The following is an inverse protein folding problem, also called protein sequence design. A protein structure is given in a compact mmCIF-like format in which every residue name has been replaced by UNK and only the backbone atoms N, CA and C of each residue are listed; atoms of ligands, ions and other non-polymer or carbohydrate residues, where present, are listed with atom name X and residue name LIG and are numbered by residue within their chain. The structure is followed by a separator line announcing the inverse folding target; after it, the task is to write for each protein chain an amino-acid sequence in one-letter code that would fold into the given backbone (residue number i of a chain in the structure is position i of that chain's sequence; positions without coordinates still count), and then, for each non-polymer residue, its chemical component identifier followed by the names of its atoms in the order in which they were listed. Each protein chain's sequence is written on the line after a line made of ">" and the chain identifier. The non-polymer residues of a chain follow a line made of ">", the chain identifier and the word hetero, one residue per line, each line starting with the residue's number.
data_IF_527823668244
#
_entry.id   IF_527823668244
#
_cell.length_a   1.000
_cell.length_b   1.000
_cell.length_c   1.000
_cell.angle_alpha   90.00
_cell.angle_beta   90.00
_cell.angle_gamma   90.00
#
_symmetry.space_group_name_H-M   'P 1'
#
loop_
_entity.id
_entity.type
_entity.pdbx_description
1 polymer ?
#
# COMPACT_ATOMS: atom_id res chain seq x y z
N UNK A 1 -11.98 4.02 25.21
CA UNK A 1 -12.22 3.36 24.00
C UNK A 1 -11.61 1.68 24.03
N UNK A 2 -12.35 0.97 23.44
CA UNK A 2 -12.00 -0.39 23.32
C UNK A 2 -11.08 -0.87 22.62
N UNK A 3 -10.13 -1.76 22.91
CA UNK A 3 -9.20 -2.36 22.84
C UNK A 3 -9.40 -3.12 21.13
N UNK A 4 -10.72 -3.48 21.15
CA UNK A 4 -10.86 -4.34 19.77
C UNK A 4 -11.57 -3.25 18.84
N UNK A 5 -11.09 -4.43 17.61
CA UNK A 5 -11.23 -3.58 16.49
C UNK A 5 -12.89 -3.16 15.76
N UNK A 6 -13.05 -1.97 15.51
CA UNK A 6 -14.36 -1.69 14.59
C UNK A 6 -14.96 -2.61 13.70
N UNK A 7 -16.34 -2.26 13.19
CA UNK A 7 -16.91 -3.26 12.35
C UNK A 7 -15.96 -2.87 10.93
N UNK A 8 -15.65 -1.58 10.65
CA UNK A 8 -15.06 -1.41 9.26
C UNK A 8 -14.07 -1.52 9.62
N UNK A 9 -12.72 -1.60 10.33
CA UNK A 9 -10.96 -2.05 10.16
C UNK A 9 -11.98 -3.82 9.81
N UNK A 10 -12.75 -4.57 10.69
CA UNK A 10 -12.97 -6.08 10.10
C UNK A 10 -12.95 -6.30 8.93
N UNK A 11 -14.21 -5.20 8.06
CA UNK A 11 -14.98 -5.59 6.65
C UNK A 11 -13.41 -5.01 5.72
N UNK A 12 -12.76 -4.01 6.32
CA UNK A 12 -11.98 -3.77 5.18
C UNK A 12 -10.66 -4.68 4.68
N UNK A 13 -10.81 -5.73 5.85
CA UNK A 13 -9.65 -7.12 5.97
C UNK A 13 -10.56 -7.90 4.43
N UNK A 14 -11.54 -7.87 4.20
CA UNK A 14 -12.52 -8.45 3.35
C UNK A 14 -11.51 -8.78 2.16
N UNK A 15 -11.27 -9.86 1.32
CA UNK A 15 -10.56 -9.80 0.21
C UNK A 15 -11.92 -9.66 -1.16
N UNK A 16 -12.74 -9.52 -1.09
CA UNK A 16 -13.79 -8.93 -2.06
C UNK A 16 -15.24 -8.50 -1.04
N UNK A 17 -16.36 -7.64 -1.99
CA UNK A 17 -17.28 -7.10 -1.19
C UNK A 17 -18.46 -8.43 -0.97
N UNK A 18 -18.73 -9.23 -1.71
CA UNK A 18 -18.99 -10.86 -1.56
C UNK A 18 -18.67 -10.98 -0.18
N UNK A 19 -17.65 -11.51 -0.04
CA UNK A 19 -17.20 -12.05 1.50
C UNK A 19 -17.42 -11.33 2.27
N UNK A 20 -16.99 -9.74 2.88
CA UNK A 20 -17.86 -8.70 3.53
C UNK A 20 -19.23 -8.64 3.73
N UNK A 21 -19.79 -9.01 2.63
CA UNK A 21 -21.59 -9.24 3.07
C UNK A 21 -21.60 -10.68 3.59
N UNK A 22 -21.20 -11.83 3.13
CA UNK A 22 -21.50 -13.29 3.48
C UNK A 22 -20.72 -12.94 4.96
N UNK A 23 -19.70 -12.32 5.61
CA UNK A 23 -19.47 -12.43 7.02
C UNK A 23 -20.80 -11.87 7.80
N UNK A 24 -21.45 -11.01 7.86
CA UNK A 24 -22.68 -10.50 8.52
C UNK A 24 -23.68 -11.70 8.44
N UNK A 25 -23.56 -12.13 7.24
CA UNK A 25 -24.80 -13.21 7.67
C UNK A 25 -24.19 -14.92 8.40
N UNK A 26 -23.06 -14.85 8.95
CA UNK A 26 -22.53 -15.68 9.91
C UNK A 26 -22.09 -15.10 11.05
N UNK A 27 -21.63 -13.60 11.13
CA UNK A 27 -21.66 -12.83 12.68
C UNK A 27 -22.97 -12.67 13.07
N UNK A 28 -23.35 -14.14 13.91
CA UNK A 28 -24.45 -14.28 15.05
C UNK A 28 -23.97 -15.81 15.85
N UNK A 29 -24.31 -14.96 17.38
CA UNK A 29 -23.91 -15.89 17.88
C UNK A 29 -24.17 -17.41 18.15
N UNK A 30 -25.80 -17.34 18.01
CA UNK A 30 -26.32 -18.55 17.70
C UNK A 30 -25.17 -19.82 16.45
N UNK A 31 -24.99 -19.22 15.81
CA UNK A 31 -23.64 -20.15 14.78
C UNK A 31 -22.40 -20.35 15.39
N UNK A 32 -22.21 -19.98 16.06
CA UNK A 32 -20.66 -20.15 16.94
C UNK A 32 -20.80 -21.19 17.96
N UNK A 33 -20.10 -21.83 18.51
CA UNK A 33 -20.06 -22.42 19.83
C UNK A 33 -18.68 -22.94 20.39
N UNK A 34 -17.99 -22.61 21.27
CA UNK A 34 -16.40 -23.17 21.90
C UNK A 34 -15.84 -21.68 21.55
N UNK A 35 -16.44 -20.04 21.37
CA UNK A 35 -15.71 -18.71 21.09
C UNK A 35 -14.93 -18.26 22.22
N UNK A 36 -14.26 -17.77 22.55
CA UNK A 36 -13.49 -17.14 23.32
C UNK A 36 -12.34 -16.52 22.75
N UNK A 37 -11.72 -15.64 23.52
CA UNK A 37 -10.53 -14.74 23.35
C UNK A 37 -9.52 -14.30 24.69
N UNK A 38 -8.45 -13.79 23.91
CA UNK A 38 -7.02 -13.54 24.73
C UNK A 38 -6.88 -12.34 24.25
N UNK A 39 -5.24 -12.02 24.75
CA UNK A 39 -4.69 -10.47 24.14
C UNK A 39 -4.25 -11.00 23.13
N UNK A 40 -4.00 -11.84 22.65
CA UNK A 40 -2.78 -12.30 21.62
C UNK A 40 -3.98 -13.14 20.39
N UNK A 41 -5.41 -13.68 20.74
CA UNK A 41 -6.22 -14.62 19.73
C UNK A 41 -7.46 -14.31 20.22
N UNK A 42 -8.53 -14.61 18.84
CA UNK A 42 -9.83 -15.11 19.15
C UNK A 42 -9.67 -16.34 18.08
N UNK A 43 -10.94 -17.56 18.95
CA UNK A 43 -11.15 -18.45 17.98
C UNK A 43 -12.81 -18.84 18.37
N UNK A 44 -12.78 -19.53 17.35
CA UNK A 44 -14.56 -20.09 17.53
C UNK A 44 -14.83 -21.51 16.31
N UNK A 45 -15.84 -22.28 16.84
CA UNK A 45 -16.16 -23.14 15.95
C UNK A 45 -17.72 -22.98 15.33
N UNK A 46 -17.83 -22.65 13.97
CA UNK A 46 -18.78 -22.14 12.89
C UNK A 46 -20.07 -22.87 12.82
N UNK A 47 -20.78 -23.08 13.12
CA UNK A 47 -21.77 -24.20 12.03
C UNK A 47 -21.83 -24.08 10.87
N UNK A 48 -21.48 -25.07 10.04
CA UNK A 48 -21.32 -24.84 8.10
C UNK A 48 -22.12 -25.23 7.46
N UNK A 49 -22.32 -25.27 6.48
CA UNK A 49 -23.36 -26.14 6.12
C UNK A 49 -23.12 -28.03 5.79
N UNK A 50 -22.08 -28.14 6.28
CA UNK A 50 -21.57 -29.54 6.43
C UNK A 50 -22.07 -29.89 7.67
N UNK A 51 -21.20 -31.33 7.91
CA UNK A 51 -21.75 -32.68 9.16
C UNK A 51 -20.69 -31.80 10.86
N UNK A 52 -19.57 -31.15 10.12
CA UNK A 52 -18.52 -30.40 10.94
C UNK A 52 -18.72 -29.22 11.18
N UNK A 53 -18.25 -28.46 12.32
CA UNK A 53 -18.09 -27.18 12.52
C UNK A 53 -16.66 -26.63 11.91
N UNK A 54 -16.54 -25.82 11.76
CA UNK A 54 -15.62 -25.27 10.80
C UNK A 54 -14.67 -24.71 12.02
N UNK A 55 -13.52 -24.70 12.51
CA UNK A 55 -12.74 -24.01 13.60
C UNK A 55 -11.96 -22.53 12.64
N UNK A 56 -12.30 -22.04 13.39
CA UNK A 56 -11.61 -20.53 12.75
C UNK A 56 -10.60 -19.88 14.19
N UNK A 57 -9.79 -19.36 14.02
CA UNK A 57 -9.38 -18.57 14.78
C UNK A 57 -7.90 -17.21 13.96
N UNK A 58 -8.18 -16.51 14.61
CA UNK A 58 -7.47 -14.56 14.04
C UNK A 58 -6.84 -14.49 15.14
N UNK A 59 -5.01 -14.31 14.50
CA UNK A 59 -3.70 -13.96 15.53
C UNK A 59 -4.26 -12.38 15.61
N UNK A 60 -4.59 -11.86 16.95
CA UNK A 60 -4.43 -9.72 16.80
C UNK A 60 -3.49 -9.17 17.31
N UNK A 61 -1.75 -10.01 17.24
CA UNK A 61 -1.08 -9.08 16.89
C UNK A 61 -0.28 -9.09 16.01
N UNK A 62 -0.15 -9.89 15.16
CA UNK A 62 -0.05 -9.83 13.53
C UNK A 62 -1.22 -10.76 12.75
N UNK A 63 -2.34 -9.82 12.27
CA UNK A 63 -3.13 -9.84 11.73
C UNK A 63 -3.43 -11.22 10.72
N UNK A 64 -3.74 -12.31 10.65
CA UNK A 64 -3.66 -13.47 10.57
C UNK A 64 -4.78 -14.45 10.65
N UNK A 65 -5.07 -14.92 9.58
CA UNK A 65 -6.32 -15.89 9.77
C UNK A 65 -6.04 -17.51 9.14
N UNK A 66 -6.74 -18.61 10.00
CA UNK A 66 -7.13 -19.95 9.79
C UNK A 66 -8.35 -20.47 9.98
N UNK A 67 -8.89 -21.01 9.36
CA UNK A 67 -10.29 -21.65 9.16
C UNK A 67 -10.24 -22.80 8.34
N UNK A 68 -11.02 -23.91 8.70
CA UNK A 68 -10.88 -25.34 8.51
C UNK A 68 -11.68 -25.31 7.22
N UNK A 69 -12.51 -24.46 6.88
CA UNK A 69 -13.66 -23.83 5.40
C UNK A 69 -12.47 -24.69 4.54
N UNK A 70 -13.06 -25.02 2.83
CA UNK A 70 -12.79 -24.81 2.01
C UNK A 70 -12.86 -24.13 1.10
N UNK A 71 -12.91 -22.75 1.76
CA UNK A 71 -12.95 -21.55 0.91
C UNK A 71 -11.11 -21.05 0.58
N UNK A 72 -10.90 -20.67 -0.75
CA UNK A 72 -9.70 -20.25 -1.23
C UNK A 72 -9.28 -19.15 -0.52
N UNK A 73 -10.46 -17.82 -0.29
CA UNK A 73 -10.71 -16.95 0.12
C UNK A 73 -10.35 -16.40 1.24
N UNK A 74 -9.10 -15.58 1.50
CA UNK A 74 -8.97 -15.43 3.22
C UNK A 74 -8.19 -14.10 3.10
N UNK A 75 -8.88 -13.30 4.27
CA UNK A 75 -9.66 -13.69 5.46
C UNK A 75 -11.46 -14.29 4.50
N UNK A 76 -11.65 -15.83 5.18
CA UNK A 76 -12.96 -16.16 4.99
C UNK A 76 -14.13 -15.48 5.40
N UNK A 77 -15.41 -15.95 5.24
CA UNK A 77 -16.30 -15.05 5.87
C UNK A 77 -16.48 -15.42 7.18
N UNK A 78 -15.94 -16.09 7.45
CA UNK A 78 -15.99 -17.35 8.98
C UNK A 78 -14.87 -16.65 9.74
N UNK A 79 -13.39 -16.26 9.46
CA UNK A 79 -12.75 -15.67 9.86
C UNK A 79 -13.25 -13.71 10.43
N UNK A 80 -14.16 -13.49 9.01
CA UNK A 80 -14.61 -12.37 9.49
C UNK A 80 -15.43 -12.13 9.84
N UNK A 81 -16.39 -13.29 10.30
CA UNK A 81 -17.68 -13.08 10.68
C UNK A 81 -17.18 -12.99 12.80
N UNK A 82 -15.82 -14.34 12.62
CA UNK A 82 -15.74 -14.51 14.30
C UNK A 82 -15.23 -12.71 14.78
N UNK A 83 -14.44 -12.52 13.68
CA UNK A 83 -13.74 -11.18 14.46
C UNK A 83 -14.69 -10.11 14.38
N UNK A 84 -16.16 -9.95 13.63
CA UNK A 84 -17.30 -8.95 13.63
C UNK A 84 -17.83 -9.58 15.31
N UNK A 85 -17.64 -10.67 15.57
CA UNK A 85 -18.70 -11.11 17.15
C UNK A 85 -17.56 -10.47 18.25
N UNK A 86 -16.63 -10.91 17.72
CA UNK A 86 -15.49 -10.09 18.63
C UNK A 86 -15.56 -8.48 18.42
N UNK A 87 -15.81 -7.86 17.59
CA UNK A 87 -15.43 -6.26 17.82
C UNK A 87 -16.96 -5.43 18.61
N UNK A 88 -18.19 -6.75 18.16
CA UNK A 88 -19.13 -6.35 18.72
C UNK A 88 -19.44 -6.62 20.46
N UNK A 89 -18.08 -7.18 20.85
CA UNK A 89 -18.41 -7.40 22.29
C UNK A 89 -19.15 -8.84 21.99
N UNK A 90 -19.87 -9.34 21.22
CA UNK A 90 -19.76 -10.82 21.89
C UNK A 90 -19.13 -12.12 22.10
N UNK A 91 -17.85 -12.12 22.43
CA UNK A 91 -16.89 -12.92 22.64
C UNK A 91 -16.32 -12.56 24.03
N UNK A 92 -16.27 -13.56 24.71
CA UNK A 92 -15.53 -13.49 26.03
C UNK A 92 -14.19 -13.88 25.93
N UNK A 93 -13.91 -13.58 27.13
CA UNK A 93 -12.57 -13.95 27.31
C UNK A 93 -12.23 -15.60 28.06
N UNK A 94 -11.64 -16.71 27.23
CA UNK A 94 -11.82 -17.50 27.60
C UNK A 94 -10.11 -18.69 27.79
N UNK A 95 -10.31 -19.95 27.96
CA UNK A 95 -8.70 -20.88 27.94
C UNK A 95 -8.68 -20.95 26.39
N UNK A 96 -7.82 -20.98 25.71
CA UNK A 96 -7.22 -21.06 24.47
C UNK A 96 -7.20 -22.86 24.72
N UNK A 97 -7.94 -23.47 23.48
CA UNK A 97 -8.18 -24.72 23.15
C UNK A 97 -7.13 -25.07 22.46
N UNK A 98 -6.71 -26.57 22.58
CA UNK A 98 -5.07 -26.72 22.06
C UNK A 98 -5.18 -26.54 20.23
N UNK A 99 -6.05 -26.89 19.57
CA UNK A 99 -6.14 -26.54 18.01
C UNK A 99 -5.54 -25.15 17.78
N UNK A 100 -6.23 -24.14 18.84
CA UNK A 100 -5.64 -22.53 18.63
C UNK A 100 -4.24 -22.18 19.13
N UNK A 101 -3.92 -22.61 20.31
CA UNK A 101 -2.64 -22.89 20.96
C UNK A 101 -1.83 -23.68 19.96
N UNK A 102 -1.93 -24.95 19.57
CA UNK A 102 -1.14 -25.01 18.35
C UNK A 102 -0.83 -24.38 16.96
N UNK A 103 -1.60 -23.76 16.44
CA UNK A 103 -1.43 -22.66 15.53
C UNK A 103 -0.59 -21.54 15.48
N UNK A 104 -0.94 -20.82 16.91
CA UNK A 104 -0.11 -19.80 17.17
C UNK A 104 0.90 -20.33 17.33
N UNK A 105 1.61 -21.24 18.01
CA UNK A 105 3.40 -21.84 17.99
C UNK A 105 3.61 -22.00 16.83
N UNK A 106 2.82 -22.74 16.07
CA UNK A 106 3.09 -22.68 14.58
C UNK A 106 3.61 -21.91 14.07
N UNK A 107 2.90 -20.72 14.08
CA UNK A 107 3.32 -19.56 13.54
C UNK A 107 4.71 -18.49 14.04
N UNK A 108 4.43 -18.39 15.26
CA UNK A 108 5.35 -18.58 16.29
C UNK A 108 6.77 -18.58 15.47
N UNK A 109 6.88 -20.34 15.28
CA UNK A 109 8.13 -21.10 15.03
C UNK A 109 8.56 -20.43 13.54
N UNK A 110 7.58 -20.39 12.77
CA UNK A 110 8.03 -19.99 11.56
C UNK A 110 8.72 -19.15 10.90
N UNK A 111 7.73 -17.73 11.95
CA UNK A 111 8.01 -16.35 11.73
C UNK A 111 9.56 -16.71 12.45
N UNK A 112 10.28 -17.20 13.42
CA UNK A 112 11.38 -17.46 13.95
C UNK A 112 12.36 -17.60 12.58
N UNK A 113 12.00 -18.99 12.27
CA UNK A 113 12.91 -19.45 10.85
C UNK A 113 12.56 -18.93 9.87
N UNK A 114 11.62 -18.12 9.26
CA UNK A 114 11.74 -17.07 8.45
C UNK A 114 12.73 -16.22 8.54
N UNK A 115 13.05 -15.14 10.21
CA UNK A 115 13.81 -14.51 10.12
C UNK A 115 15.60 -15.30 10.15
N UNK A 116 15.76 -16.76 10.58
CA UNK A 116 17.03 -16.98 10.15
C UNK A 116 17.24 -17.77 8.94
N UNK A 117 16.17 -17.91 7.93
CA UNK A 117 16.53 -18.05 6.37
C UNK A 117 16.97 -16.89 6.08
N UNK A 118 16.15 -16.03 6.20
CA UNK A 118 16.60 -14.63 5.79
C UNK A 118 18.28 -13.98 6.32
N UNK A 119 18.56 -14.07 7.58
CA UNK A 119 20.19 -13.75 7.84
C UNK A 119 20.60 -14.39 7.06
N UNK A 120 20.67 -15.72 6.69
CA UNK A 120 21.54 -16.77 6.10
C UNK A 120 21.66 -16.40 4.70
N UNK A 121 20.95 -16.01 4.17
CA UNK A 121 20.81 -15.45 2.81
C UNK A 121 21.29 -14.28 2.46
N UNK A 122 21.55 -13.23 3.42
CA UNK A 122 21.99 -12.04 3.29
C UNK A 122 23.63 -12.03 3.17
N UNK A 123 24.18 -13.00 3.68
CA UNK A 123 25.62 -13.25 3.04
C UNK A 123 26.14 -13.72 1.96
N UNK A 124 25.21 -14.23 1.16
CA UNK A 124 25.99 -14.31 -0.18
C UNK A 124 25.98 -12.43 -1.20
N UNK A 125 27.32 -12.00 -1.16
CA UNK A 125 27.76 -11.41 -2.02
C UNK A 125 27.48 -11.27 -3.60
N UNK A 126 26.98 -10.85 -4.02
CA UNK A 126 26.43 -10.43 -5.94
C UNK A 126 28.18 -10.70 -6.35
N UNK A 127 28.31 -11.30 -7.56
CA UNK A 127 29.36 -11.52 -7.92
C UNK A 127 29.83 -9.69 -8.90
N UNK A 128 30.75 -8.95 -8.76
CA UNK A 128 31.29 -8.00 -9.14
C UNK A 128 31.04 -7.96 -10.68
N UNK A 129 31.45 -8.70 -11.33
CA UNK A 129 31.53 -9.04 -12.91
C UNK A 129 29.98 -8.75 -13.13
N UNK A 130 29.06 -9.06 -12.70
CA UNK A 130 28.07 -9.39 -12.80
C UNK A 130 27.15 -8.09 -12.45
N UNK A 131 27.63 -7.29 -11.99
CA UNK A 131 27.29 -5.96 -11.20
C UNK A 131 27.50 -5.08 -12.27
N UNK A 132 28.54 -5.01 -12.93
CA UNK A 132 29.01 -4.46 -13.70
C UNK A 132 28.34 -4.62 -15.26
N UNK A 133 28.23 -5.95 -15.49
CA UNK A 133 27.73 -6.18 -16.97
C UNK A 133 26.12 -5.86 -17.09
N UNK A 134 25.24 -5.49 -15.82
CA UNK A 134 24.23 -4.98 -15.72
C UNK A 134 23.98 -3.58 -16.17
N UNK A 135 25.02 -3.01 -15.58
CA UNK A 135 25.43 -1.25 -15.21
C UNK A 135 25.50 -1.33 -16.84
N UNK A 136 26.45 -1.70 -17.42
CA UNK A 136 26.20 -1.45 -19.45
C UNK A 136 25.43 -1.86 -19.74
N UNK A 137 24.45 -2.41 -19.59
CA UNK A 137 23.26 -3.30 -20.23
C UNK A 137 22.38 -1.96 -20.02
N UNK A 138 22.40 -1.34 -18.92
CA UNK A 138 21.21 -0.21 -18.85
C UNK A 138 21.70 0.59 -19.33
N UNK A 139 23.14 1.41 -18.65
CA UNK A 139 23.49 2.40 -20.04
C UNK A 139 22.97 2.60 -21.45
N UNK A 140 23.53 1.37 -21.91
CA UNK A 140 22.90 0.93 -23.15
C UNK A 140 21.70 1.51 -23.87
N UNK A 141 20.78 0.84 -23.15
CA UNK A 141 19.18 1.02 -23.02
C UNK A 141 18.47 2.12 -22.94
N UNK A 142 19.49 2.95 -21.86
CA UNK A 142 18.81 4.54 -21.47
C UNK A 142 19.30 5.62 -22.90
N UNK A 143 20.46 4.84 -23.41
CA UNK A 143 21.05 5.71 -24.29
C UNK A 143 20.03 5.88 -25.90
N UNK A 144 19.89 4.76 -25.94
CA UNK A 144 18.31 4.58 -26.90
C UNK A 144 17.26 4.94 -26.52
N UNK A 145 16.31 5.00 -25.20
CA UNK A 145 15.56 5.09 -25.21
C UNK A 145 16.01 6.95 -25.23
N UNK A 146 16.95 7.64 -24.40
CA UNK A 146 16.89 8.87 -24.85
C UNK A 146 16.93 9.42 -26.17
N UNK A 147 17.67 8.85 -27.12
CA UNK A 147 17.71 8.94 -28.38
C UNK A 147 15.83 9.06 -29.00
N UNK A 148 15.37 7.59 -28.82
CA UNK A 148 14.07 7.04 -29.05
C UNK A 148 13.16 8.82 -28.72
N UNK A 149 13.15 9.34 -27.62
CA UNK A 149 12.70 10.04 -26.59
C UNK A 149 12.76 10.97 -27.53
N UNK A 150 13.92 11.82 -28.02
CA UNK A 150 14.05 13.06 -28.42
C UNK A 150 13.44 12.87 -29.90
N UNK A 151 14.05 11.83 -30.58
CA UNK A 151 13.17 11.47 -31.75
C UNK A 151 11.09 12.07 -32.04
N UNK A 152 10.95 10.96 -30.86
CA UNK A 152 9.50 11.45 -31.01
C UNK A 152 9.11 13.07 -30.72
N UNK A 153 9.67 13.86 -30.22
CA UNK A 153 9.37 15.26 -30.12
C UNK A 153 10.03 16.26 -31.08
N UNK A 154 10.95 15.69 -32.00
CA UNK A 154 11.48 16.26 -33.07
C UNK A 154 10.44 15.75 -34.00
N UNK A 155 9.79 14.84 -34.23
CA UNK A 155 9.01 14.57 -35.61
C UNK A 155 7.93 15.07 -34.64
N UNK A 156 7.18 16.08 -33.55
CA UNK A 156 6.37 16.20 -33.74
C UNK A 156 5.35 15.04 -32.89
N UNK A 157 4.84 15.94 -31.76
CA UNK A 157 3.49 14.70 -30.71
C UNK A 157 2.27 14.18 -31.59
N UNK A 158 2.00 14.97 -32.85
CA UNK A 158 1.00 14.86 -33.27
C UNK A 158 0.78 13.17 -34.11
N UNK A 159 1.54 12.65 -34.49
CA UNK A 159 1.78 11.20 -35.01
C UNK A 159 1.70 10.80 -33.94
N UNK A 160 1.46 10.89 -32.65
CA UNK A 160 1.55 9.86 -31.36
C UNK A 160 -0.27 9.29 -31.33
N UNK A 161 -0.87 10.02 -31.71
CA UNK A 161 -2.19 9.59 -31.63
C UNK A 161 -2.97 8.85 -33.07
N UNK A 162 -1.88 8.20 -33.89
CA UNK A 162 -2.15 7.35 -34.89
C UNK A 162 -0.95 6.64 -34.59
N UNK A 163 -0.16 6.32 -34.14
CA UNK A 163 1.23 5.25 -33.29
C UNK A 163 0.43 4.16 -33.14
N UNK A 164 0.83 3.18 -33.55
CA UNK A 164 0.42 1.63 -33.34
C UNK A 164 1.00 1.29 -32.05
N UNK A 165 0.20 0.23 -31.24
CA UNK A 165 0.86 -0.29 -29.56
C UNK A 165 2.42 -0.42 -29.52
N UNK A 166 2.38 -1.33 -30.96
CA UNK A 166 4.07 -2.26 -31.22
C UNK A 166 5.00 -1.21 -31.34
N UNK A 167 4.75 -0.06 -31.23
CA UNK A 167 5.56 0.91 -31.45
C UNK A 167 6.42 1.76 -30.02
N UNK A 168 5.39 1.67 -28.50
CA UNK A 168 5.84 1.53 -27.84
C UNK A 168 6.10 0.47 -27.08
N UNK A 169 5.63 -0.73 -27.21
CA UNK A 169 6.16 -1.91 -27.03
C UNK A 169 7.65 -2.54 -27.09
N UNK A 170 7.68 -2.10 -28.50
CA UNK A 170 9.09 -2.51 -29.03
C UNK A 170 10.32 -2.24 -28.49
N UNK A 171 10.04 -0.61 -27.90
CA UNK A 171 10.88 0.53 -26.84
C UNK A 171 11.04 -0.27 -25.80
N UNK A 172 9.76 -0.30 -25.37
CA UNK A 172 9.50 -1.35 -23.86
C UNK A 172 10.30 -2.84 -23.60
N UNK A 173 10.63 -3.70 -24.45
CA UNK A 173 11.04 -4.53 -25.14
C UNK A 173 12.36 -4.55 -24.40
N UNK A 174 12.74 -3.46 -25.86
CA UNK A 174 14.73 -2.93 -25.82
C UNK A 174 14.88 -3.31 -24.26
N UNK A 175 14.14 -2.27 -23.51
CA UNK A 175 14.12 -1.71 -21.96
C UNK A 175 14.28 -3.27 -20.89
N UNK A 176 13.71 -3.97 -21.57
CA UNK A 176 13.68 -5.17 -20.57
C UNK A 176 14.97 -6.16 -21.03
N UNK A 177 15.16 -6.28 -22.45
CA UNK A 177 16.70 -7.10 -22.70
C UNK A 177 17.49 -6.26 -21.86
N UNK A 178 17.60 -4.43 -21.69
CA UNK A 178 19.26 -3.70 -21.00
C UNK A 178 18.65 -4.20 -20.04
N UNK A 179 17.72 -4.52 -19.17
CA UNK A 179 17.85 -4.60 -17.33
C UNK A 179 17.06 -3.55 -16.63
N UNK A 180 16.19 -2.49 -17.37
CA UNK A 180 15.85 -1.35 -16.92
C UNK A 180 14.15 -1.50 -16.94
N UNK A 181 13.60 -3.06 -17.06
CA UNK A 181 12.65 -3.25 -16.91
C UNK A 181 11.69 -2.53 -16.18
N UNK A 182 11.76 -1.91 -14.90
CA UNK A 182 10.38 -0.93 -14.15
C UNK A 182 10.63 0.39 -15.53
N UNK A 183 11.62 0.83 -16.37
CA UNK A 183 10.74 2.09 -17.33
C UNK A 183 9.97 1.03 -18.85
N UNK A 184 10.59 -0.01 -18.76
CA UNK A 184 9.31 -0.89 -19.73
C UNK A 184 8.00 -0.83 -19.43
N UNK A 185 7.47 -0.96 -17.95
CA UNK A 185 6.00 -1.06 -17.99
C UNK A 185 5.69 0.66 -17.91
N UNK A 186 6.32 1.76 -17.78
CA UNK A 186 6.10 3.02 -18.05
C UNK A 186 5.78 3.09 -19.48
N UNK A 187 6.91 3.12 -20.36
CA UNK A 187 6.83 3.21 -21.79
C UNK A 187 5.37 2.63 -22.63
N UNK A 188 5.11 1.43 -22.06
CA UNK A 188 3.65 0.83 -22.09
C UNK A 188 2.57 1.30 -22.05
N UNK A 189 2.41 2.21 -20.66
CA UNK A 189 1.34 2.94 -20.36
C UNK A 189 1.41 4.21 -21.32
N UNK A 190 2.33 4.44 -22.04
CA UNK A 190 2.63 6.05 -22.44
C UNK A 190 1.10 5.90 -23.87
N UNK A 191 1.15 4.19 -24.58
CA UNK A 191 0.23 4.27 -25.98
C UNK A 191 -1.27 4.56 -25.32
N UNK A 192 -1.68 4.78 -23.83
CA UNK A 192 -2.53 5.29 -23.58
C UNK A 192 -2.90 6.59 -23.63
N UNK A 193 -1.91 7.32 -23.92
CA UNK A 193 -2.22 8.97 -23.31
C UNK A 193 -2.72 10.03 -24.64
N UNK A 194 -2.17 9.31 -25.74
CA UNK A 194 -3.02 10.22 -26.94
C UNK A 194 -4.52 10.02 -27.40
N UNK A 195 -5.00 8.99 -26.33
CA UNK A 195 -6.22 8.90 -26.58
C UNK A 195 -7.39 9.92 -25.91
N UNK A 196 -6.60 10.53 -24.74
CA UNK A 196 -7.41 11.48 -23.17
C UNK A 196 -7.33 13.11 -24.26
N UNK A 197 -8.18 13.42 -23.54
CA UNK A 197 -7.97 15.02 -23.38
C UNK A 197 -6.89 15.78 -22.93
N UNK A 198 -6.27 17.02 -23.61
CA UNK A 198 -5.19 17.03 -23.46
C UNK A 198 -3.91 16.52 -23.22
N UNK A 199 -4.08 15.50 -24.37
CA UNK A 199 -3.00 14.51 -24.39
C UNK A 199 -1.44 14.94 -24.81
N UNK A 200 -1.14 16.03 -25.90
CA UNK A 200 0.01 16.33 -26.01
C UNK A 200 1.05 17.33 -24.85
N UNK A 201 0.29 17.72 -24.10
CA UNK A 201 0.92 18.06 -22.92
C UNK A 201 1.57 17.50 -21.94
N UNK A 202 0.42 16.48 -21.65
CA UNK A 202 0.39 15.02 -20.90
C UNK A 202 1.60 14.32 -21.46
N UNK A 203 1.47 13.73 -22.52
CA UNK A 203 2.30 12.77 -23.63
C UNK A 203 4.02 13.29 -23.06
N UNK A 204 3.96 15.46 -23.51
CA UNK A 204 5.28 15.86 -23.43
C UNK A 204 6.02 15.34 -21.80
N UNK A 205 5.41 15.96 -21.02
CA UNK A 205 5.45 15.70 -19.76
C UNK A 205 5.94 14.68 -19.41
N UNK A 206 5.49 13.57 -19.30
CA UNK A 206 5.92 11.87 -19.40
C UNK A 206 7.06 11.74 -20.25
N UNK A 207 7.37 12.54 -21.36
CA UNK A 207 8.81 12.12 -21.82
C UNK A 207 9.55 12.95 -21.51
N UNK A 208 9.34 14.13 -20.68
CA UNK A 208 10.50 14.81 -19.91
C UNK A 208 11.03 14.38 -18.57
N UNK A 209 9.68 13.65 -17.85
CA UNK A 209 10.13 12.73 -16.63
C UNK A 209 11.38 11.60 -17.36
N UNK A 210 10.70 10.75 -18.27
CA UNK A 210 11.65 9.46 -18.80
C UNK A 210 13.14 10.30 -19.16
N UNK A 211 13.13 11.12 -19.92
CA UNK A 211 14.32 11.65 -20.53
C UNK A 211 15.44 12.67 -18.80
N UNK A 212 14.86 13.01 -18.09
CA UNK A 212 15.12 13.51 -17.18
C UNK A 212 15.52 12.23 -16.15
N UNK A 213 14.50 10.81 -15.73
CA UNK A 213 15.51 10.01 -15.31
C UNK A 213 16.96 9.43 -15.72
N UNK A 214 16.93 9.58 -17.56
CA UNK A 214 18.12 8.99 -18.19
C UNK A 214 18.89 9.80 -17.66
N UNK A 215 18.41 11.38 -17.85
CA UNK A 215 19.87 11.89 -17.95
C UNK A 215 20.66 11.82 -15.61
N UNK A 216 19.79 11.61 -15.36
CA UNK A 216 19.86 11.86 -14.01
C UNK A 216 20.93 10.31 -13.75
N UNK A 217 20.60 9.31 -14.34
CA UNK A 217 21.28 7.84 -14.19
C UNK A 217 22.53 7.60 -14.67
N UNK A 218 22.89 8.20 -16.10
CA UNK A 218 23.61 9.24 -16.67
C UNK A 218 24.97 10.06 -15.98
N UNK A 219 24.60 10.71 -15.13
CA UNK A 219 25.33 11.41 -14.29
C UNK A 219 24.58 11.12 -12.45
N UNK A 220 24.61 9.68 -12.10
CA UNK A 220 24.25 9.29 -10.91
C UNK A 220 25.62 9.26 -10.11
N UNK A 221 27.29 9.75 -10.44
CA UNK A 221 27.84 9.80 -9.77
C UNK A 221 28.28 11.23 -8.67
N UNK A 222 27.65 11.92 -9.48
CA UNK A 222 27.38 13.28 -9.20
C UNK A 222 26.11 13.96 -8.20
N UNK A 223 25.34 12.67 -8.14
CA UNK A 223 24.04 13.29 -7.40
C UNK A 223 24.34 12.74 -5.64
N UNK A 224 23.44 13.31 -4.65
CA UNK A 224 23.55 12.84 -3.71
C UNK A 224 23.19 11.82 -3.14
N UNK A 225 23.43 11.00 -2.34
CA UNK A 225 23.87 9.37 -2.09
C UNK A 225 22.11 8.98 -2.12
N UNK A 226 20.93 9.51 -1.54
CA UNK A 226 19.57 9.41 -1.52
C UNK A 226 19.28 9.59 -3.14
N UNK A 227 19.68 10.57 -4.09
CA UNK A 227 18.95 10.68 -5.05
C UNK A 227 18.81 9.77 -6.27
N UNK A 228 20.41 9.41 -5.97
CA UNK A 228 21.13 8.25 -6.56
C UNK A 228 20.35 6.89 -6.30
N UNK A 229 20.00 6.66 -5.36
CA UNK A 229 19.51 5.46 -4.85
C UNK A 229 17.98 5.41 -5.30
N UNK A 230 17.34 6.71 -5.70
CA UNK A 230 16.08 7.02 -5.90
C UNK A 230 15.98 6.53 -7.19
N UNK A 231 17.02 7.12 -7.79
CA UNK A 231 17.13 7.01 -9.66
C UNK A 231 17.48 5.56 -10.47
N UNK A 232 18.52 4.37 -9.23
CA UNK A 232 18.71 3.58 -9.34
C UNK A 232 17.42 2.35 -9.10
N UNK A 233 16.91 2.74 -8.07
CA UNK A 233 15.25 2.05 -7.89
C UNK A 233 14.52 2.41 -9.04
N UNK A 234 14.12 3.50 -9.62
CA UNK A 234 12.86 3.88 -10.80
C UNK A 234 13.72 3.16 -12.17
N UNK A 235 14.67 3.22 -12.18
CA UNK A 235 15.24 2.33 -13.71
C UNK A 235 15.43 0.59 -13.47
N UNK A 236 15.32 0.29 -12.35
CA UNK A 236 14.78 -0.97 -12.02
C UNK A 236 15.92 -1.89 -10.99
N UNK A 237 16.96 -1.28 -10.45
CA UNK A 237 17.50 -1.90 -9.51
C UNK A 237 16.67 -2.03 -7.89
N UNK A 238 16.66 -3.00 -7.35
CA UNK A 238 16.20 -3.46 -6.11
C UNK A 238 17.38 -3.68 -5.50
N UNK A 239 17.08 -3.43 -4.05
CA UNK A 239 17.59 -3.53 -2.72
C UNK A 239 17.22 -4.99 -2.22
N UNK A 240 17.93 -5.99 -2.41
CA UNK A 240 16.99 -6.77 -1.28
C UNK A 240 16.24 -6.44 0.12
N UNK A 241 15.73 -7.24 0.59
CA UNK A 241 14.68 -7.11 1.61
C UNK A 241 15.37 -7.18 3.06
N UNK A 242 16.55 -8.16 2.71
CA UNK A 242 17.45 -8.37 3.76
C UNK A 242 18.29 -7.60 3.92
N UNK A 243 18.71 -6.90 2.99
CA UNK A 243 19.96 -5.73 3.00
C UNK A 243 19.04 -4.55 3.81
N UNK A 244 18.00 -4.25 3.62
CA UNK A 244 17.06 -2.93 4.03
C UNK A 244 16.96 -3.30 5.42
N UNK A 245 16.57 -4.70 6.25
CA UNK A 245 16.44 -4.92 7.31
C UNK A 245 17.47 -4.66 8.15
N UNK A 246 18.30 -5.31 7.56
CA UNK A 246 20.56 -5.36 8.42
C UNK A 246 20.40 -3.56 8.14
N UNK A 247 20.35 -2.80 7.33
CA UNK A 247 21.49 -1.49 6.93
C UNK A 247 20.53 -0.28 6.71
N UNK A 248 19.02 -0.20 6.64
CA UNK A 248 18.28 0.28 6.30
C UNK A 248 17.82 1.28 7.44
N UNK A 249 17.61 2.90 7.38
CA UNK A 249 17.44 3.53 8.33
C UNK A 249 16.40 2.72 9.11
N UNK A 250 16.48 2.91 10.70
CA UNK A 250 15.39 2.02 11.39
C UNK A 250 14.81 3.17 12.17
N UNK A 251 13.28 3.11 12.55
CA UNK A 251 12.56 4.65 12.68
C UNK A 251 11.43 3.33 13.45
N UNK A 252 11.56 3.46 14.90
CA UNK A 252 10.67 3.30 16.01
C UNK A 252 9.54 4.30 16.06
N UNK A 253 8.28 3.53 15.84
CA UNK A 253 7.19 5.12 15.79
C UNK A 253 5.81 3.90 16.53
N UNK A 254 4.99 4.53 17.25
CA UNK A 254 3.70 3.78 16.79
C UNK A 254 2.97 4.05 15.52
N UNK A 255 2.69 3.17 14.37
CA UNK A 255 2.46 3.52 13.11
C UNK A 255 0.75 3.34 12.67
N UNK A 256 -0.08 4.72 13.01
CA UNK A 256 -0.85 4.29 12.09
C UNK A 256 -1.26 3.76 10.61
N UNK A 257 -2.33 2.89 10.25
CA UNK A 257 -2.37 2.25 9.06
C UNK A 257 -3.31 3.14 8.96
N UNK A 258 -3.12 4.15 7.76
CA UNK A 258 -3.99 5.35 7.09
C UNK A 258 -4.82 5.05 6.14
N UNK A 259 -4.32 3.74 5.19
CA UNK A 259 -5.02 3.89 3.85
C UNK A 259 -4.25 2.09 3.29
N UNK A 260 -4.98 1.52 2.29
CA UNK A 260 -4.71 0.65 2.05
C UNK A 260 -5.21 0.53 0.43
N UNK A 261 -4.31 0.17 -0.36
CA UNK A 261 -4.93 0.37 -1.79
C UNK A 261 -4.25 -1.25 -2.89
N UNK A 262 -5.48 -1.89 -3.64
CA UNK A 262 -4.79 -2.72 -3.99
C UNK A 262 -4.86 -2.70 -5.99
N UNK A 263 -4.10 -2.80 -6.41
CA UNK A 263 -3.85 -2.45 -7.83
C UNK A 263 -3.17 -4.09 -8.43
N UNK A 264 -4.36 -4.58 -9.38
CA UNK A 264 -3.75 -5.97 -10.76
C UNK A 264 -3.30 -5.21 -11.95
N UNK A 265 -2.05 -5.72 -12.36
CA UNK A 265 -1.59 -5.51 -13.23
C UNK A 265 -1.10 -7.11 -14.06
N UNK A 266 -1.34 -7.23 -14.66
CA UNK A 266 -1.47 -8.23 -15.74
C UNK A 266 -1.66 -9.78 -14.79
N UNK A 267 -0.84 -10.50 -13.98
CA UNK A 267 -0.59 -11.53 -13.17
C UNK A 267 -0.46 -11.03 -11.70
N UNK A 268 0.01 -10.23 -11.48
CA UNK A 268 0.46 -9.55 -10.39
C UNK A 268 -0.52 -8.56 -9.46
N UNK A 269 -1.15 -8.97 -8.08
CA UNK A 269 -1.81 -7.70 -7.56
C UNK A 269 -0.71 -7.40 -6.30
N UNK A 270 -0.57 -6.21 -6.77
CA UNK A 270 0.04 -5.14 -5.83
C UNK A 270 -0.55 -4.02 -4.49
N UNK A 271 -0.39 -4.78 -3.26
CA UNK A 271 -0.60 -3.95 -1.83
C UNK A 271 -0.11 -2.87 -1.29
N UNK A 272 -0.59 -1.46 -1.66
CA UNK A 272 -0.31 -0.25 -1.22
C UNK A 272 -0.88 -0.36 0.34
N UNK A 273 0.17 -0.07 1.91
CA UNK A 273 -0.58 0.14 2.58
C UNK A 273 0.58 1.46 2.72
N UNK A 274 -0.53 2.23 3.47
CA UNK A 274 0.22 3.73 4.09
C UNK A 274 -0.14 3.99 5.34
N UNK A 275 0.95 4.48 5.94
CA UNK A 275 1.34 4.06 7.94
C UNK A 275 1.49 5.76 8.12
N UNK A 276 1.83 6.55 9.14
CA UNK A 276 1.62 8.01 9.50
C UNK A 276 2.17 7.13 10.91
N UNK A 277 3.73 7.82 11.10
CA UNK A 277 4.16 7.91 12.57
C UNK A 277 3.50 8.39 13.64
N UNK A 278 3.13 8.34 14.29
CA UNK A 278 2.18 8.99 15.42
C UNK A 278 3.03 9.99 16.33
N UNK A 279 4.71 9.73 16.69
CA UNK A 279 5.26 10.67 17.12
C UNK A 279 6.00 11.30 16.11
N UNK A 280 6.45 10.82 15.21
CA UNK A 280 7.47 11.46 14.31
C UNK A 280 6.36 12.49 12.85
N UNK A 281 5.18 11.90 13.31
CA UNK A 281 4.65 12.50 11.79
C UNK A 281 4.89 11.93 10.27
N UNK A 282 6.28 10.74 10.21
CA UNK A 282 7.15 10.53 9.11
C UNK A 282 5.76 9.18 8.24
N UNK A 283 5.79 9.85 7.19
CA UNK A 283 4.83 9.05 6.48
C UNK A 283 5.86 7.47 5.76
N UNK A 284 5.20 6.47 5.42
CA UNK A 284 5.49 5.41 5.29
C UNK A 284 4.63 4.44 4.46
N UNK A 285 5.14 3.70 3.47
CA UNK A 285 4.10 2.61 2.01
C UNK A 285 5.28 1.58 2.51
N UNK A 286 3.71 0.07 3.36
CA UNK A 286 4.69 -1.09 2.64
C UNK A 286 4.21 -1.33 1.37
N UNK A 287 4.46 -2.28 0.74
CA UNK A 287 4.28 -2.90 -0.47
C UNK A 287 4.42 -4.40 -0.23
N UNK A 288 3.12 -5.06 -0.27
CA UNK A 288 2.57 -6.24 -0.75
C UNK A 288 2.48 -6.89 -1.81
N UNK A 289 2.91 -8.08 -2.45
CA UNK A 289 2.95 -8.96 -3.88
C UNK A 289 2.15 -9.89 -3.57
N UNK A 290 1.06 -10.65 -5.02
CA UNK A 290 0.50 -11.91 -4.63
C UNK A 290 0.57 -12.00 -6.17
N UNK A 291 1.26 -13.11 -6.43
CA UNK A 291 0.85 -13.75 -8.10
C UNK A 291 0.07 -14.16 -7.99
N UNK A 292 -0.36 -15.20 -9.24
CA UNK A 292 -2.00 -16.20 -9.48
C UNK A 292 -1.76 -17.32 -8.03
N UNK A 293 -2.77 -17.07 -7.50
CA UNK A 293 -3.04 -18.13 -6.66
C UNK A 293 -2.50 -17.97 -4.94
N UNK A 294 -1.83 -17.20 -4.37
CA UNK A 294 -0.96 -16.45 -3.80
C UNK A 294 -2.03 -15.51 -2.78
N UNK A 295 -1.60 -15.16 -1.78
CA UNK A 295 -3.01 -14.17 -0.40
C UNK A 295 -1.66 -13.22 -0.88
N UNK A 296 -2.50 -11.78 -0.52
CA UNK A 296 -1.79 -10.73 -0.26
C UNK A 296 -1.43 -10.43 1.42
N UNK A 297 -0.31 -10.06 1.62
CA UNK A 297 -0.44 -9.74 3.55
C UNK A 297 -1.43 -9.32 3.94
N UNK A 298 -2.34 -9.33 4.87
CA UNK A 298 -3.16 -8.81 5.24
C UNK A 298 -2.51 -8.14 6.40
N UNK A 299 -1.51 -8.20 7.73
CA UNK A 299 -0.88 -7.96 8.68
C UNK A 299 -1.24 -6.35 8.77
N UNK A 300 -1.31 -5.51 8.32
CA UNK A 300 -1.51 -4.49 8.20
C UNK A 300 -2.88 -3.85 8.02
N UNK A 301 -3.66 -3.26 9.20
CA UNK A 301 -5.12 -3.45 8.66
C UNK A 301 -5.33 -1.86 9.15
N UNK A 302 -6.52 -1.15 7.79
CA UNK A 302 -7.01 0.37 8.16
C UNK A 302 -7.29 0.64 8.95
N UNK A 303 -7.18 1.67 9.76
CA UNK A 303 -7.85 2.47 11.35
C UNK A 303 -7.11 1.68 12.26
N UNK A 304 -6.08 0.98 12.38
CA UNK A 304 -4.81 -0.10 13.38
C UNK A 304 -4.31 1.45 13.25
N UNK A 305 -3.44 0.87 14.93
CA UNK A 305 -2.32 1.40 15.16
C UNK A 305 -1.26 0.15 15.71
N UNK A 306 0.00 0.28 15.51
CA UNK A 306 1.06 -1.00 16.04
C UNK A 306 2.41 0.20 16.00
N UNK A 307 2.45 -0.82 17.34
CA UNK A 307 4.08 -0.52 17.57
C UNK A 307 4.82 -0.87 16.73
N UNK A 308 6.04 -0.24 16.58
CA UNK A 308 7.13 -0.79 15.40
C UNK A 308 8.06 -0.66 14.63
N UNK A 309 9.19 -0.84 14.93
CA UNK A 309 9.92 -0.47 13.84
C UNK A 309 10.37 -0.62 12.44
N UNK A 310 9.98 0.12 11.70
CA UNK A 310 9.85 0.11 10.40
C UNK A 310 11.90 0.22 9.77
N UNK A 311 12.07 -0.51 8.40
CA UNK A 311 13.62 -0.55 8.04
C UNK A 311 13.14 0.36 6.82
N UNK A 312 13.34 1.76 6.08
CA UNK A 312 13.59 2.14 5.15
C UNK A 312 14.27 1.46 3.86
N UNK A 313 13.84 1.75 2.92
CA UNK A 313 14.75 1.35 1.68
C UNK A 313 15.55 3.11 1.60
N UNK A 314 16.67 3.05 0.89
CA UNK A 314 16.99 4.05 0.62
C UNK A 314 16.38 5.29 -0.58
N UNK A 315 16.37 6.05 -0.64
CA UNK A 315 16.22 6.57 -1.58
C UNK A 315 15.72 8.32 -0.82
N UNK A 316 15.68 9.36 -1.54
CA UNK A 316 14.86 10.93 -1.15
C UNK A 316 13.56 11.20 -1.85
N UNK A 317 12.40 11.05 -0.48
CA UNK A 317 12.96 11.06 0.94
C UNK A 317 12.88 9.65 1.02
N UNK A 318 13.09 8.56 1.83
CA UNK A 318 12.78 7.19 2.16
C UNK A 318 11.48 7.13 2.58
N UNK A 319 10.42 6.90 1.40
CA UNK A 319 9.29 6.40 2.10
C UNK A 319 8.80 4.99 2.05
N UNK A 320 9.69 3.96 1.32
CA UNK A 320 9.24 2.67 1.04
C UNK A 320 9.85 2.30 2.48
N UNK A 321 9.35 1.26 3.08
CA UNK A 321 9.48 0.38 4.11
C UNK A 321 9.16 -1.01 4.39
N UNK A 322 9.70 -1.65 5.04
CA UNK A 322 9.57 -3.03 5.79
C UNK A 322 9.76 -2.69 7.16
N UNK A 323 8.30 -3.81 7.88
CA UNK A 323 8.22 -4.17 8.88
C UNK A 323 9.33 -4.58 9.36
N UNK A 324 10.25 -4.60 10.31
CA UNK A 324 11.51 -5.04 10.75
C UNK A 324 11.37 -6.03 12.55
N UNK A 325 9.88 -5.37 13.00
CA UNK A 325 9.81 -5.93 13.88
C UNK A 325 8.30 -5.26 14.90
N UNK A 326 7.75 -5.96 15.14
CA UNK A 326 6.43 -5.46 16.44
C UNK A 326 6.75 -5.70 17.41
N UNK A 327 5.89 -5.04 18.34
CA UNK A 327 5.56 -5.20 20.08
C UNK A 327 4.11 -4.90 20.45
N UNK A 328 3.62 -5.47 20.84
CA UNK A 328 1.96 -5.65 21.89
C UNK A 328 0.82 -5.99 20.73
N UNK A 329 -0.11 -5.65 21.02
CA UNK A 329 -1.26 -5.96 20.28
C UNK A 329 -1.35 -4.89 19.47
N UNK A 330 -2.41 -5.23 18.25
CA UNK A 330 -2.86 -4.21 17.27
C UNK A 330 -4.06 -3.46 17.60
N UNK A 331 -3.73 -2.22 17.97
CA UNK A 331 -5.12 -1.44 18.74
C UNK A 331 -6.25 -0.48 17.68
N UNK A 332 -6.94 -0.19 17.67
CA UNK A 332 -7.83 1.12 16.72
C UNK A 332 -6.92 2.25 17.05
N UNK A 333 -6.77 3.21 15.83
CA UNK A 333 -5.62 4.38 15.67
C UNK A 333 -6.43 4.99 14.88
N UNK A 334 -6.63 6.42 15.69
CA UNK A 334 -7.00 7.60 14.84
C UNK A 334 -5.36 8.81 14.97
N UNK A 335 -5.22 8.75 12.93
CA UNK A 335 -3.61 9.54 13.29
C UNK A 335 -3.98 10.57 13.61
N UNK A 336 -3.21 11.73 13.98
CA UNK A 336 -2.39 12.87 13.62
C UNK A 336 -2.98 13.00 12.22
N UNK A 337 -3.34 14.59 11.64
CA UNK A 337 -3.34 15.02 10.25
C UNK A 337 -2.70 15.97 10.36
N UNK A 338 -2.75 17.41 9.18
CA UNK A 338 -2.14 18.48 8.86
C UNK A 338 -3.39 18.67 8.33
N UNK A 339 -2.69 20.44 8.44
CA UNK A 339 -3.83 21.42 7.51
C UNK A 339 -3.36 21.03 5.94
N UNK A 340 -4.28 21.90 4.96
CA UNK A 340 -3.97 21.08 3.82
C UNK A 340 -2.85 22.20 3.19
N UNK A 341 -1.82 23.40 3.94
CA UNK A 341 -1.18 23.76 3.63
C UNK A 341 0.09 23.24 3.77
N UNK A 342 0.07 22.70 5.44
CA UNK A 342 1.74 21.83 5.63
C UNK A 342 1.59 20.62 4.91
N UNK A 343 0.49 19.95 4.20
CA UNK A 343 0.39 19.10 3.39
C UNK A 343 1.27 19.13 2.49
N UNK A 344 0.36 20.70 1.43
CA UNK A 344 1.23 20.53 0.32
C UNK A 344 2.94 21.23 0.58
N UNK A 345 3.14 21.86 1.72
CA UNK A 345 4.75 21.61 2.25
C UNK A 345 5.29 20.87 1.90
N UNK A 346 5.00 19.64 2.54
CA UNK A 346 5.57 18.62 3.31
C UNK A 346 5.88 17.43 1.25
N UNK A 347 4.50 17.92 0.10
CA UNK A 347 4.45 17.56 -0.59
C UNK A 347 5.51 17.96 -1.85
N UNK A 348 5.79 19.17 -1.46
CA UNK A 348 6.69 20.26 -2.05
C UNK A 348 7.86 19.42 -1.99
N UNK A 349 8.31 19.66 -0.68
CA UNK A 349 9.70 19.14 0.18
C UNK A 349 10.00 17.74 -0.91
N UNK A 350 8.95 16.85 -0.80
CA UNK A 350 9.00 15.57 -1.60
C UNK A 350 9.59 15.60 -2.71
N UNK A 351 8.95 16.03 -3.93
CA UNK A 351 9.02 17.17 -5.24
C UNK A 351 10.40 17.37 -5.34
N UNK A 352 11.23 18.19 -4.36
CA UNK A 352 12.19 18.67 -4.29
C UNK A 352 13.27 18.03 -4.27
N UNK A 353 13.09 16.92 -3.73
CA UNK A 353 13.76 15.45 -3.63
C UNK A 353 14.18 14.73 -4.56
N UNK A 354 12.95 14.15 -4.80
CA UNK A 354 12.63 13.08 -5.98
C UNK A 354 11.26 13.70 -6.80
N UNK A 355 11.76 14.34 -8.01
CA UNK A 355 10.67 15.01 -9.10
C UNK A 355 9.48 14.17 -9.33
N UNK A 356 10.16 12.32 -9.60
CA UNK A 356 9.04 11.37 -10.31
C UNK A 356 8.14 11.03 -9.18
N UNK A 357 7.99 11.65 -8.03
CA UNK A 357 6.59 11.10 -7.10
C UNK A 357 5.54 11.21 -7.62
N UNK A 358 5.02 10.61 -7.83
CA UNK A 358 3.37 10.30 -8.24
C UNK A 358 1.90 10.29 -7.67
N UNK A 359 2.42 9.47 -6.51
CA UNK A 359 1.77 9.42 -5.09
C UNK A 359 2.45 10.03 -4.04
N UNK A 360 1.30 10.79 -3.02
CA UNK A 360 2.15 11.19 -1.90
C UNK A 360 1.06 11.00 -1.04
N UNK A 361 1.19 10.07 0.66
CA UNK A 361 0.01 9.89 1.42
C UNK A 361 -0.06 11.04 2.07
N UNK A 362 -1.31 11.80 2.23
CA UNK A 362 -2.08 12.74 2.53
C UNK A 362 -3.06 12.30 4.07
N UNK A 363 -2.54 12.81 4.72
CA UNK A 363 -3.76 13.12 6.31
C UNK A 363 -3.79 14.24 6.68
N UNK A 364 -4.55 14.58 6.47
CA UNK A 364 -5.58 16.03 6.48
C UNK A 364 -6.37 16.11 7.68
N UNK A 365 -6.21 17.02 8.84
CA UNK A 365 -7.13 16.88 10.22
C UNK A 365 -8.24 17.90 9.63
N UNK A 366 -9.04 17.58 10.67
CA UNK A 366 -10.28 18.77 10.18
C UNK A 366 -10.82 19.22 9.76
N UNK A 367 -10.95 18.45 8.82
CA UNK A 367 -11.37 18.62 6.79
C UNK A 367 -12.57 18.46 7.06
N UNK A 368 -13.52 19.45 6.19
CA UNK A 368 -15.18 19.06 6.01
C UNK A 368 -15.07 18.53 4.03
N UNK A 369 -16.05 17.87 3.49
CA UNK A 369 -16.28 17.48 2.60
C UNK A 369 -17.10 18.87 1.87
N UNK A 370 -16.50 19.24 1.46
CA UNK A 370 -17.31 20.28 0.08
C UNK A 370 -18.00 19.72 -1.21
N UNK A 371 -18.81 20.10 -1.47
CA UNK A 371 -19.44 20.40 -3.28
C UNK A 371 -19.41 21.81 -4.03
N UNK A 372 -18.88 21.47 -5.21
CA UNK A 372 -18.78 22.73 -6.14
C UNK A 372 -20.20 22.36 -6.88
N UNK A 373 -21.02 23.46 -7.42
CA UNK A 373 -22.07 23.60 -8.03
C UNK A 373 -22.24 22.33 -9.39
N UNK A 374 -20.92 22.24 -9.94
CA UNK A 374 -20.60 21.45 -11.13
C UNK A 374 -20.50 20.31 -10.21
N UNK A 375 -20.55 19.33 -9.50
CA UNK A 375 -20.59 18.31 -8.43
C UNK A 375 -19.35 17.99 -8.19
N UNK A 376 -18.38 18.57 -8.55
CA UNK A 376 -17.26 18.63 -8.12
C UNK A 376 -16.86 18.13 -6.37
N UNK A 377 -16.05 17.36 -6.12
CA UNK A 377 -16.12 17.07 -4.43
C UNK A 377 -14.59 18.02 -4.00
N UNK A 378 -13.87 18.33 -2.85
CA UNK A 378 -13.18 19.03 -2.44
C UNK A 378 -13.03 18.40 -0.56
N UNK A 379 -11.65 18.42 -0.08
CA UNK A 379 -11.64 18.14 1.19
C UNK A 379 -11.14 19.87 1.28
N UNK A 380 -11.65 20.39 2.44
CA UNK A 380 -11.41 21.88 3.03
C UNK A 380 -11.37 21.81 4.29
N UNK A 381 -10.12 22.80 4.94
CA UNK A 381 -9.60 22.63 5.94
C UNK A 381 -10.22 23.60 6.55
N UNK A 382 -10.34 24.07 8.12
CA UNK A 382 -10.89 25.37 8.96
C UNK A 382 -10.21 26.76 8.23
N UNK A 383 -9.28 26.70 7.54
CA UNK A 383 -8.36 28.31 6.81
C UNK A 383 -8.98 28.10 5.52
N UNK A 384 -9.68 27.43 5.13
CA UNK A 384 -10.79 27.26 3.81
C UNK A 384 -9.39 27.25 2.45
N UNK A 385 -8.23 26.35 3.18
CA UNK A 385 -7.42 25.69 1.95
C UNK A 385 -7.82 24.33 1.86
N UNK A 386 -8.36 24.45 0.51
CA UNK A 386 -9.20 23.08 -0.70
C UNK A 386 -8.37 22.07 -1.34
N UNK A 387 -7.99 20.85 -0.94
CA UNK A 387 -8.00 20.04 -2.32
C UNK A 387 -8.59 19.16 -2.73
N UNK A 388 -8.90 19.07 -4.75
CA UNK A 388 -9.78 18.22 -4.78
C UNK A 388 -10.02 17.14 -4.73
N UNK A 389 -11.03 15.98 -4.22
CA UNK A 389 -10.63 15.24 -4.50
C UNK A 389 -11.39 14.25 -6.06
N UNK A 390 -10.64 12.75 -6.10
CA UNK A 390 -10.78 11.92 -7.04
C UNK A 390 -12.28 11.57 -7.24
N UNK A 391 -12.67 11.28 -8.12
CA UNK A 391 -14.43 11.06 -8.48
C UNK A 391 -14.57 9.79 -7.62
N UNK A 392 -15.23 9.99 -6.51
CA UNK A 392 -15.68 8.42 -5.92
C UNK A 392 -17.12 8.18 -5.58
N UNK A 393 -17.21 7.30 -4.80
CA UNK A 393 -18.73 7.04 -4.26
C UNK A 393 -18.84 8.01 -3.05
N UNK A 394 -19.39 9.36 -2.93
CA UNK A 394 -19.34 10.24 -1.72
C UNK A 394 -19.77 9.67 -0.19
N UNK A 395 -21.39 8.65 -0.44
CA UNK A 395 -22.14 8.59 0.41
C UNK A 395 -21.69 8.29 1.60
N UNK A 396 -20.78 7.44 1.86
CA UNK A 396 -19.97 6.62 3.16
C UNK A 396 -19.35 7.57 4.01
N UNK A 397 -18.36 8.68 3.17
CA UNK A 397 -17.85 9.60 3.70
C UNK A 397 -18.72 10.83 4.45
N UNK A 398 -19.81 11.42 3.36
CA UNK A 398 -20.74 12.03 3.95
C UNK A 398 -21.47 11.79 5.08
N UNK A 399 -21.69 10.34 4.83
CA UNK A 399 -22.82 9.66 6.17
C UNK A 399 -21.89 9.47 7.30
N UNK A 400 -20.51 9.36 7.21
CA UNK A 400 -19.82 9.34 8.59
C UNK A 400 -19.72 10.99 8.95
N UNK A 401 -19.71 12.01 7.80
CA UNK A 401 -19.14 13.23 8.47
C UNK A 401 -20.43 14.01 9.44
N UNK A 402 -21.30 13.72 8.67
CA UNK A 402 -22.88 14.52 8.60
C UNK A 402 -22.21 15.80 8.87
N UNK A 403 -21.68 16.21 7.64
CA UNK A 403 -21.32 17.44 7.40
C UNK A 403 -20.34 18.19 8.84
N UNK A 404 -19.63 17.46 9.25
CA UNK A 404 -19.03 17.51 10.32
C UNK A 404 -17.47 17.16 10.19
N UNK A 405 -16.32 18.18 10.38
CA UNK A 405 -15.30 18.10 10.03
C UNK A 405 -14.15 16.68 10.31
N UNK A 406 -13.85 16.00 9.59
CA UNK A 406 -12.80 14.25 9.87
C UNK A 406 -11.62 14.47 9.51
N UNK A 407 -10.89 13.35 9.97
CA UNK A 407 -9.45 13.81 9.67
C UNK A 407 -9.85 12.56 8.44
N UNK A 408 -8.98 12.89 7.55
CA UNK A 408 -8.92 12.25 5.86
C UNK A 408 -7.93 11.90 5.87
N UNK A 409 -7.42 10.52 5.13
CA UNK A 409 -6.52 9.53 4.84
C UNK A 409 -6.50 9.33 3.29
N UNK A 410 -5.81 9.77 2.16
CA UNK A 410 -5.78 9.74 0.96
C UNK A 410 -4.47 9.52 0.35
N UNK A 411 -4.55 8.69 -0.62
CA UNK A 411 -3.05 9.24 -2.17
C UNK A 411 -3.33 10.19 -2.88
N UNK A 412 -2.65 11.46 -2.78
CA UNK A 412 -2.78 12.81 -3.33
C UNK A 412 -1.77 12.20 -4.79
N UNK A 413 -1.96 12.94 -6.08
CA UNK A 413 -1.79 12.74 -7.45
C UNK A 413 -1.82 13.75 -8.11
N UNK A 414 -1.45 14.43 -8.94
CA UNK A 414 -1.72 15.22 -10.13
C UNK A 414 -3.50 15.21 -10.65
N UNK A 415 -3.79 14.30 -10.28
CA UNK A 415 -5.29 13.75 -10.57
C UNK A 415 -6.20 14.16 -9.53
N UNK A 416 -5.43 14.65 -7.87
CA UNK A 416 -6.73 14.84 -6.90
C UNK A 416 -5.98 13.86 -5.55
N UNK A 417 -7.14 14.33 -5.04
CA UNK A 417 -7.13 13.25 -3.52
C UNK A 417 -7.51 12.15 -3.77
N UNK A 418 -7.29 10.92 -3.66
CA UNK A 418 -8.19 9.73 -3.12
C UNK A 418 -8.56 9.86 -2.10
N UNK A 419 -9.61 9.34 -1.77
CA UNK A 419 -9.65 9.06 -0.09
C UNK A 419 -9.39 7.65 0.22
N UNK A 420 -8.87 6.96 1.13
CA UNK A 420 -8.56 6.09 1.18
C UNK A 420 -9.28 5.51 2.97
N UNK A 421 -8.92 6.38 3.88
CA UNK A 421 -10.06 6.43 4.86
C UNK A 421 -9.99 7.87 5.23
N UNK A 422 -11.60 7.56 6.70
CA UNK A 422 -11.47 9.20 6.86
C UNK A 422 -12.08 8.50 8.56
N UNK A 423 -11.39 9.51 10.06
CA UNK A 423 -12.33 9.15 10.81
C UNK A 423 -12.94 10.20 11.48
N UNK A 424 -14.34 10.35 12.19
CA UNK A 424 -14.95 11.29 13.15
C UNK A 424 -14.73 10.50 14.60
N UNK A 425 -15.59 11.30 15.15
CA UNK A 425 -15.41 10.79 16.71
C UNK A 425 -16.59 9.42 17.12
N UNK A 426 -17.53 9.48 16.32
CA UNK A 426 -18.21 8.38 16.62
C UNK A 426 -17.78 7.24 15.18
N UNK A 427 -16.59 7.09 14.59
CA UNK A 427 -16.11 5.72 14.04
C UNK A 427 -15.49 6.17 12.68
N UNK A 428 -14.85 4.83 12.25
CA UNK A 428 -14.03 4.95 11.04
C UNK A 428 -14.72 4.71 9.75
N UNK A 429 -14.42 4.93 8.70
CA UNK A 429 -14.74 4.73 7.14
C UNK A 429 -13.67 4.36 6.41
N UNK A 430 -13.62 3.10 6.10
CA UNK A 430 -12.59 2.58 4.91
C UNK A 430 -13.41 2.50 3.76
N UNK A 431 -12.76 3.34 3.02
CA UNK A 431 -13.42 3.68 1.56
C UNK A 431 -12.45 2.63 0.17
#
# INVERSE_FOLDING_TARGET
>A
MSDRWDREQVLGLAPDAASAKAAGGVAKPAKWAGTGCDDEAVWGECRGSGKSAYRTCADLTEPAFRCSCPSRKFPCKHSLGLLLLWAEGAVDDGPRPGWAAEWMEERRARAEKAVERRAASAARARDPKTVERRARRVDDGLAELDRWLRDQVAHGLAQAEKAPYKMWDDVARRLVDAQASALAGHVRSLAAIPRRPDWPGRLLEEYALLRLLVRAYRRRDELPEGLRETVRSRVGFTVPQEEVLADGEKVRDRWCVVGQRDTAQELLTTRRVWLRGRRTGRPALVLSFAAPGTVLDASLVVGTEIDAELAFYPGAPPLRALVAGREGPVTPGRPAGTSVREFLDEHAAALAHDPWIDRWPATLESVRLARTDGGALFAVDDSGDALPLRPIDPWRLLALSGGGPVTLAGEWSPRGLRPLAAWHDEGTVIV
#
